data_IF_481969708763
#
_entry.id   IF_481969708763
#
_cell.length_a   1.000
_cell.length_b   1.000
_cell.length_c   1.000
_cell.angle_alpha   90.00
_cell.angle_beta   90.00
_cell.angle_gamma   90.00
#
_symmetry.space_group_name_H-M   'P 1'
#
loop_
_entity.id
_entity.type
_entity.pdbx_description
1 polymer ?
#
# COMPACT_ATOMS: atom_id res chain seq x y z
N UNK A 1 25.08 9.15 11.32
CA UNK A 1 24.47 10.35 9.83
C UNK A 1 23.60 10.24 9.27
N UNK A 2 22.42 11.16 9.16
CA UNK A 2 22.11 10.67 8.30
C UNK A 2 22.11 10.57 6.43
N UNK A 3 21.73 9.52 5.69
CA UNK A 3 22.79 9.73 4.01
C UNK A 3 21.65 10.74 3.37
N UNK A 4 21.79 11.01 2.23
CA UNK A 4 21.13 12.21 1.60
C UNK A 4 20.90 11.72 0.28
N UNK A 5 19.86 11.30 -0.44
CA UNK A 5 18.79 10.79 -1.76
C UNK A 5 18.60 12.36 -1.98
N UNK A 6 18.80 12.29 -3.57
CA UNK A 6 18.47 12.86 -4.38
C UNK A 6 16.63 12.66 -4.79
N UNK A 7 15.97 13.08 -4.23
CA UNK A 7 14.18 12.94 -4.61
C UNK A 7 14.05 11.40 -4.69
N UNK A 8 14.42 10.45 -3.54
CA UNK A 8 14.09 9.27 -4.33
C UNK A 8 12.69 8.62 -3.52
N UNK A 9 12.21 7.88 -3.98
CA UNK A 9 10.54 7.53 -4.06
C UNK A 9 10.41 6.23 -3.98
N UNK A 10 10.19 5.96 -2.72
CA UNK A 10 9.53 4.20 -2.72
C UNK A 10 7.65 4.61 -2.37
N UNK A 11 7.60 3.23 -3.22
CA UNK A 11 6.06 2.85 -3.22
C UNK A 11 5.94 1.63 -2.13
N UNK A 12 4.97 1.45 -1.37
CA UNK A 12 5.02 0.34 -0.47
C UNK A 12 3.69 -0.10 -0.33
N UNK A 13 3.41 -1.28 -0.90
CA UNK A 13 2.02 -1.41 -0.46
C UNK A 13 1.70 -3.00 0.65
N UNK A 14 0.33 -2.79 1.14
CA UNK A 14 -0.09 -3.14 1.99
C UNK A 14 -1.45 -3.83 1.58
N UNK A 15 -1.86 -5.34 1.32
CA UNK A 15 -2.87 -5.81 0.89
C UNK A 15 -4.08 -5.69 2.03
N UNK A 16 -4.16 -5.27 3.28
CA UNK A 16 -4.60 -5.04 4.47
C UNK A 16 -6.41 -5.73 4.01
N UNK A 17 -6.66 -7.12 4.46
CA UNK A 17 -7.39 -7.99 4.33
C UNK A 17 -8.10 -7.99 5.68
N UNK A 18 -6.93 -8.67 6.64
CA UNK A 18 -7.84 -8.34 8.22
C UNK A 18 -6.75 -7.97 9.44
N UNK A 19 -6.86 -7.41 10.27
CA UNK A 19 -6.13 -5.99 11.45
C UNK A 19 -5.56 -4.90 10.66
N UNK A 20 -4.91 -4.69 12.12
CA UNK A 20 -4.24 -3.42 11.16
C UNK A 20 -2.40 -3.71 11.30
N UNK A 21 -2.46 -4.88 11.80
CA UNK A 21 -0.60 -4.98 11.88
C UNK A 21 -0.34 -5.06 10.64
N UNK A 22 -0.08 -5.14 9.26
CA UNK A 22 0.57 -4.85 8.29
C UNK A 22 0.30 -3.59 7.35
N UNK A 23 -0.76 -2.71 7.64
CA UNK A 23 -0.31 -1.02 7.64
C UNK A 23 0.36 -0.47 9.27
N UNK A 24 0.52 -0.92 10.07
CA UNK A 24 1.14 -0.65 11.08
C UNK A 24 2.75 -0.67 10.84
N UNK A 25 3.02 -1.83 10.75
CA UNK A 25 4.86 -2.53 10.40
C UNK A 25 4.87 -1.77 8.80
N UNK A 26 3.91 -1.47 7.70
CA UNK A 26 4.38 -0.49 6.84
C UNK A 26 4.88 1.18 7.47
N UNK A 27 3.86 1.69 8.20
CA UNK A 27 3.90 2.63 8.42
C UNK A 27 5.64 3.02 9.53
N UNK A 28 5.16 2.29 10.16
CA UNK A 28 6.58 1.87 11.29
C UNK A 28 8.00 2.11 10.28
N UNK A 29 8.56 1.24 9.21
CA UNK A 29 9.48 1.05 8.12
C UNK A 29 9.37 1.91 7.56
N UNK A 30 8.31 2.38 6.80
CA UNK A 30 8.28 4.22 6.21
C UNK A 30 9.04 5.22 7.18
N UNK A 31 8.73 5.20 8.21
CA UNK A 31 8.83 6.26 9.43
C UNK A 31 10.39 5.84 9.64
N UNK A 32 10.88 4.89 9.81
CA UNK A 32 12.63 5.00 9.97
C UNK A 32 13.21 5.17 8.51
N UNK A 33 12.71 4.65 7.79
CA UNK A 33 13.52 5.13 5.97
C UNK A 33 13.35 6.25 6.04
N UNK A 34 12.33 7.58 6.00
CA UNK A 34 12.34 8.79 5.58
C UNK A 34 13.20 9.07 7.09
N UNK A 35 13.61 8.86 7.98
CA UNK A 35 14.47 9.70 9.16
C UNK A 35 15.53 9.49 8.85
N UNK A 36 16.19 8.27 8.57
CA UNK A 36 17.73 7.81 8.09
C UNK A 36 17.99 8.16 7.25
N UNK A 37 17.12 8.87 5.69
CA UNK A 37 17.63 9.10 4.85
C UNK A 37 16.50 10.31 4.36
N UNK A 38 17.60 11.44 4.30
CA UNK A 38 16.91 13.06 3.79
C UNK A 38 16.78 12.89 1.97
N UNK A 39 15.84 13.52 1.80
CA UNK A 39 14.99 13.30 0.36
C UNK A 39 14.79 12.14 0.11
N UNK A 40 13.94 11.18 0.75
CA UNK A 40 13.54 10.18 0.67
C UNK A 40 12.02 10.10 0.68
N UNK A 41 10.90 10.18 -0.29
CA UNK A 41 9.67 10.07 -0.17
C UNK A 41 8.91 8.71 -0.49
N UNK A 42 8.17 8.31 0.82
CA UNK A 42 7.24 7.07 0.84
C UNK A 42 5.90 7.27 0.69
N UNK A 43 5.43 6.39 -0.13
CA UNK A 43 4.33 6.35 -0.48
C UNK A 43 3.38 5.24 -0.35
N UNK A 44 2.28 4.97 0.98
CA UNK A 44 1.89 3.73 1.18
C UNK A 44 0.63 3.67 0.44
N UNK A 45 0.13 2.31 -0.48
CA UNK A 45 -1.11 2.07 -0.84
C UNK A 45 -1.64 1.06 0.05
N UNK A 46 -2.92 1.26 0.93
CA UNK A 46 -3.33 0.41 1.92
C UNK A 46 -5.10 0.17 1.76
N UNK A 47 -5.45 -1.31 1.69
CA UNK A 47 -6.55 -1.93 1.90
C UNK A 47 -7.29 -0.92 3.28
N UNK A 48 -6.85 -0.88 4.19
CA UNK A 48 -6.97 -0.60 5.59
C UNK A 48 -7.96 0.34 6.24
N UNK A 49 -9.09 0.08 6.82
CA UNK A 49 -10.08 1.07 6.62
C UNK A 49 -9.98 2.42 7.66
N UNK A 50 -9.02 2.27 8.35
CA UNK A 50 -8.50 3.61 9.20
C UNK A 50 -6.91 4.15 8.62
N UNK A 51 -7.00 3.67 7.65
CA UNK A 51 -5.55 4.53 7.19
C UNK A 51 -5.36 5.85 7.23
N UNK A 52 -6.30 6.47 7.05
CA UNK A 52 -6.39 7.70 7.54
C UNK A 52 -6.47 8.69 8.44
N UNK A 53 -6.91 7.26 9.51
CA UNK A 53 -6.78 8.16 11.13
C UNK A 53 -5.35 7.49 11.49
N UNK A 54 -4.35 7.39 11.04
CA UNK A 54 -3.10 7.26 11.68
C UNK A 54 -2.38 8.84 11.04
N UNK A 55 -1.34 9.02 12.56
CA UNK A 55 -0.72 10.03 11.41
C UNK A 55 0.76 9.83 11.42
N UNK A 56 1.02 10.88 9.84
CA UNK A 56 2.31 10.23 9.09
C UNK A 56 3.36 11.30 9.10
N UNK A 57 4.61 10.32 9.25
CA UNK A 57 5.77 11.70 9.51
C UNK A 57 5.30 12.38 8.16
N UNK A 58 6.56 13.47 7.86
CA UNK A 58 6.64 14.60 6.85
C UNK A 58 7.38 13.56 5.88
N UNK A 59 7.18 13.93 4.17
CA UNK A 59 7.26 12.57 3.74
C UNK A 59 7.11 11.14 3.62
N UNK A 60 6.26 11.11 4.21
CA UNK A 60 5.33 9.97 4.30
C UNK A 60 3.66 10.30 3.82
N UNK A 61 2.97 9.50 2.91
CA UNK A 61 2.18 9.80 2.64
C UNK A 61 0.90 8.44 2.22
N UNK A 62 -0.17 8.81 2.22
CA UNK A 62 -1.10 7.00 1.64
C UNK A 62 -2.18 7.57 0.71
N UNK A 63 -2.62 6.41 -0.30
CA UNK A 63 -3.13 5.94 -0.97
C UNK A 63 -4.63 4.83 -0.36
N UNK A 64 -5.97 5.10 -0.08
CA UNK A 64 -6.19 4.48 0.57
C UNK A 64 -7.12 3.72 -0.96
N UNK A 65 -6.79 2.69 -1.25
CA UNK A 65 -8.12 1.41 -2.43
C UNK A 65 -8.90 0.60 -1.35
N UNK A 66 -9.78 0.47 -2.12
CA UNK A 66 -11.01 -0.37 -1.15
C UNK A 66 -10.64 -1.37 -0.44
N UNK A 67 -11.37 -1.46 0.46
CA UNK A 67 -11.21 -2.42 1.70
C UNK A 67 -11.97 -3.66 1.44
N UNK A 68 -10.89 -5.17 1.13
CA UNK A 68 -11.63 -6.46 1.36
C UNK A 68 -11.87 -7.11 2.44
N UNK A 69 -12.60 -7.90 2.91
CA UNK A 69 -12.68 -8.37 4.23
C UNK A 69 -12.02 -9.85 3.57
N UNK A 70 -11.03 -10.74 4.65
CA UNK A 70 -10.75 -11.90 4.97
C UNK A 70 -11.82 -12.58 6.12
N UNK A 71 -12.89 -13.46 5.37
CA UNK A 71 -13.58 -14.49 5.82
C UNK A 71 -13.34 -15.62 6.51
N UNK A 72 -13.35 -16.16 7.26
CA UNK A 72 -12.84 -17.09 8.34
C UNK A 72 -12.99 -18.56 7.32
N UNK A 73 -13.40 -18.83 6.67
CA UNK A 73 -13.01 -19.92 5.46
C UNK A 73 -11.67 -19.54 4.37
N UNK A 74 -10.83 -18.62 4.84
CA UNK A 74 -10.28 -18.41 4.26
C UNK A 74 -10.58 -17.34 2.44
N UNK A 75 -11.72 -17.12 2.20
CA UNK A 75 -12.23 -16.28 1.13
C UNK A 75 -11.91 -15.47 1.52
N UNK A 76 -12.04 -14.17 0.53
CA UNK A 76 -12.33 -12.84 0.90
C UNK A 76 -13.60 -12.35 -0.17
N UNK A 77 -14.12 -11.61 0.61
CA UNK A 77 -15.01 -10.34 -0.05
C UNK A 77 -14.81 -8.87 0.16
N UNK A 78 -15.65 -8.36 -0.88
CA UNK A 78 -15.69 -6.67 -0.65
C UNK A 78 -15.82 -6.34 0.53
N UNK A 79 -15.80 -4.99 1.57
CA UNK A 79 -16.35 -4.55 2.63
C UNK A 79 -17.62 -3.92 2.03
N UNK A 80 -17.69 -3.48 0.73
CA UNK A 80 -18.99 -3.46 0.86
C UNK A 80 -20.08 -4.19 0.20
N UNK A 81 -21.12 -4.56 0.82
CA UNK A 81 -21.55 -6.00 0.79
C UNK A 81 -22.70 -5.77 -0.57
N UNK A 82 -22.43 -4.49 -1.55
CA UNK A 82 -23.07 -4.56 -2.57
C UNK A 82 -22.40 -4.55 -3.89
N UNK A 83 -21.16 -4.60 -3.50
CA UNK A 83 -20.16 -4.45 -4.62
C UNK A 83 -19.23 -5.84 -4.82
N UNK A 84 -19.28 -6.80 -5.68
CA UNK A 84 -18.48 -7.92 -5.98
C UNK A 84 -16.94 -7.94 -5.88
N UNK A 85 -16.43 -9.03 -5.68
CA UNK A 85 -15.14 -9.29 -5.05
C UNK A 85 -14.13 -8.67 -6.32
N UNK A 86 -14.57 -9.22 -7.69
CA UNK A 86 -13.60 -8.83 -8.84
C UNK A 86 -13.90 -7.51 -9.30
N UNK A 87 -15.10 -6.70 -8.88
CA UNK A 87 -15.20 -5.37 -9.32
C UNK A 87 -14.45 -4.37 -8.19
N UNK A 88 -14.18 -4.88 -7.02
CA UNK A 88 -13.69 -4.26 -5.88
C UNK A 88 -11.73 -4.49 -6.57
N UNK A 89 -11.59 -5.76 -6.74
CA UNK A 89 -9.90 -6.61 -7.42
C UNK A 89 -9.62 -5.64 -8.52
N UNK A 90 -10.58 -5.18 -9.25
CA UNK A 90 -10.72 -4.15 -10.67
C UNK A 90 -10.31 -2.81 -10.34
N UNK A 91 -11.18 -2.19 -9.28
CA UNK A 91 -10.84 -1.18 -8.54
C UNK A 91 -9.12 -0.82 -7.96
N UNK A 92 -9.16 -1.85 -7.46
CA UNK A 92 -8.36 -2.29 -6.53
C UNK A 92 -6.43 -1.80 -7.78
N UNK A 93 -6.66 -2.83 -8.64
CA UNK A 93 -5.98 -2.76 -9.80
C UNK A 93 -6.00 -1.58 -10.69
N UNK A 94 -6.61 -1.21 -10.73
CA UNK A 94 -6.25 0.33 -11.88
C UNK A 94 -6.01 1.58 -10.83
N UNK A 95 -6.57 1.20 -9.37
CA UNK A 95 -5.82 2.77 -8.87
C UNK A 95 -3.89 2.29 -8.41
N UNK A 96 -3.70 1.03 -8.12
CA UNK A 96 -2.73 0.29 -7.64
C UNK A 96 -1.10 0.74 -9.00
N UNK A 97 -2.20 0.69 -9.98
CA UNK A 97 -1.24 0.57 -11.37
C UNK A 97 -1.12 1.91 -11.54
N UNK A 98 -2.11 3.16 -11.86
CA UNK A 98 -2.00 4.72 -12.20
C UNK A 98 -1.06 5.38 -11.25
N UNK A 99 -1.24 4.80 -9.70
CA UNK A 99 -0.79 5.32 -8.51
C UNK A 99 0.82 4.70 -8.60
N UNK A 100 1.29 3.89 -9.28
CA UNK A 100 2.62 3.62 -9.36
C UNK A 100 3.51 4.39 -11.01
N UNK A 101 2.06 4.37 -11.54
CA UNK A 101 2.76 5.09 -13.15
C UNK A 101 2.82 5.98 -12.51
N UNK A 102 2.36 7.14 -11.94
CA UNK A 102 1.96 8.70 -11.47
C UNK A 102 3.15 9.07 -11.24
N UNK A 103 3.11 8.20 -9.89
CA UNK A 103 4.55 8.46 -8.40
C UNK A 103 5.80 8.03 -9.36
N UNK A 104 5.99 7.44 -10.00
CA UNK A 104 7.37 7.21 -10.59
C UNK A 104 7.95 6.41 -9.26
N UNK A 105 7.68 5.14 -8.80
CA UNK A 105 9.15 5.09 -7.76
C UNK A 105 9.78 4.47 -8.25
N UNK A 106 10.90 4.81 -7.34
CA UNK A 106 12.22 4.01 -7.45
C UNK A 106 12.45 2.63 -6.64
N UNK A 107 11.71 2.31 -5.83
CA UNK A 107 11.70 1.08 -5.44
C UNK A 107 10.18 0.53 -5.07
N UNK A 108 9.45 -0.40 -5.42
CA UNK A 108 8.42 -1.22 -5.11
C UNK A 108 8.51 -2.07 -4.08
N UNK A 109 7.71 -1.74 -2.76
CA UNK A 109 8.11 -3.07 -1.25
C UNK A 109 6.71 -3.49 -1.53
N UNK A 110 6.54 -4.98 -1.17
CA UNK A 110 4.75 -5.30 -1.29
C UNK A 110 4.88 -6.49 0.10
N UNK A 111 4.13 -5.92 0.43
CA UNK A 111 4.06 -6.62 2.28
C UNK A 111 3.67 -8.06 1.88
N UNK A 112 4.11 -8.62 2.84
CA UNK A 112 3.62 -10.18 2.39
C UNK A 112 3.39 -11.18 1.49
N UNK A 113 2.73 -10.59 0.29
CA UNK A 113 2.12 -11.76 -0.75
C UNK A 113 2.39 -10.55 -1.92
N UNK A 114 4.44 -11.10 -3.01
CA UNK A 114 4.95 -10.42 -3.87
C UNK A 114 4.01 -9.93 -5.26
N UNK A 115 2.89 -10.79 -5.53
CA UNK A 115 1.88 -10.42 -6.64
C UNK A 115 0.68 -9.57 -5.87
N UNK A 116 0.45 -9.32 -4.40
CA UNK A 116 -0.62 -8.49 -3.85
C UNK A 116 -1.61 -9.72 -4.02
N UNK A 117 -3.03 -9.24 -3.13
CA UNK A 117 -4.42 -9.83 -3.32
C UNK A 117 -4.19 -10.03 -5.06
N UNK A 118 -4.55 -11.37 -5.08
CA UNK A 118 -5.14 -12.02 -6.30
C UNK A 118 -4.47 -11.42 -7.69
N UNK A 119 -2.99 -10.96 -7.43
CA UNK A 119 -1.81 -10.06 -8.35
C UNK A 119 -2.24 -9.18 -9.02
N UNK A 120 -2.89 -8.62 -7.74
CA UNK A 120 -3.46 -7.27 -8.29
C UNK A 120 -2.24 -5.88 -8.62
N UNK A 121 -1.09 -6.13 -8.31
CA UNK A 121 0.10 -5.41 -8.35
C UNK A 121 0.80 -6.26 -9.70
N UNK A 122 0.73 -7.37 -10.44
CA UNK A 122 1.41 -7.63 -11.69
C UNK A 122 1.68 -6.82 -12.70
N UNK A 123 0.80 -6.21 -12.68
CA UNK A 123 0.94 -5.34 -14.23
C UNK A 123 1.75 -3.22 -13.26
N UNK A 124 1.93 -3.26 -12.36
CA UNK A 124 2.95 -2.72 -11.96
C UNK A 124 4.57 -2.65 -11.98
N UNK A 125 4.92 -4.01 -12.68
CA UNK A 125 6.03 -4.87 -12.22
C UNK A 125 6.53 -5.04 -13.90
N UNK A 126 5.96 -5.13 -14.83
CA UNK A 126 5.71 -4.89 -16.01
C UNK A 126 7.03 -3.60 -17.02
#
# INVERSE_FOLDING_TARGET
MSSRLNDARILMYSHDSFGLGHLRRCRTIAHALVEDYRGLNVLIISGATIAGAFDYRARVDFVKIPSVIKLRNGEYTSMDRHIDLQETLKMRRSIIYHTAESFQPDIFIVDKEPMGLRGEVEETLA
#
